data_IF_301478826349
#
_entry.id   IF_301478826349
#
_cell.length_a   1.000
_cell.length_b   1.000
_cell.length_c   1.000
_cell.angle_alpha   90.00
_cell.angle_beta   90.00
_cell.angle_gamma   90.00
#
_symmetry.space_group_name_H-M   'P 1'
#
loop_
_entity.id
_entity.type
_entity.pdbx_description
1 polymer ?
#
# COMPACT_ATOMS: atom_id res chain seq x y z
N UNK A 1 9.46 23.83 -29.71
CA UNK A 1 8.91 22.49 -28.83
C UNK A 1 9.80 21.32 -29.09
N UNK A 2 10.52 20.65 -28.80
CA UNK A 2 10.84 19.50 -29.00
C UNK A 2 10.02 18.93 -28.96
N UNK A 3 9.18 17.96 -30.10
CA UNK A 3 8.89 16.73 -29.82
C UNK A 3 9.26 15.59 -29.30
N UNK A 4 8.66 15.11 -27.99
CA UNK A 4 9.20 13.76 -27.24
C UNK A 4 9.18 12.32 -28.24
N UNK A 5 10.14 12.48 -27.84
CA UNK A 5 10.66 11.07 -29.10
C UNK A 5 9.95 10.07 -28.89
N UNK A 6 9.24 9.81 -27.54
CA UNK A 6 8.33 8.47 -27.28
C UNK A 6 6.88 9.19 -26.32
N UNK A 7 5.99 8.47 -26.66
CA UNK A 7 4.88 8.93 -26.00
C UNK A 7 4.50 8.22 -24.78
N UNK A 8 3.59 9.04 -23.92
CA UNK A 8 3.47 8.25 -22.91
C UNK A 8 3.40 6.95 -22.49
N UNK A 9 2.49 6.29 -23.60
CA UNK A 9 1.72 4.55 -23.98
C UNK A 9 3.11 3.85 -24.14
N UNK A 10 4.10 4.66 -25.16
CA UNK A 10 5.16 4.03 -24.81
C UNK A 10 6.34 3.75 -24.48
N UNK A 11 6.19 4.45 -23.19
CA UNK A 11 6.80 4.80 -22.31
C UNK A 11 6.66 3.94 -21.38
N UNK A 12 5.36 3.72 -20.75
CA UNK A 12 4.70 2.99 -20.43
C UNK A 12 4.85 1.03 -20.34
N UNK A 13 4.42 1.12 -21.99
CA UNK A 13 5.24 -0.37 -22.44
C UNK A 13 6.47 -0.58 -22.12
N UNK A 14 7.20 0.08 -22.25
CA UNK A 14 9.38 0.38 -22.24
C UNK A 14 8.95 -0.78 -21.22
N UNK A 15 8.83 0.34 -19.96
CA UNK A 15 8.42 0.23 -18.26
C UNK A 15 7.60 -1.21 -17.84
N UNK A 16 6.75 -1.76 -18.76
CA UNK A 16 5.81 -2.73 -18.62
C UNK A 16 7.33 -4.17 -18.73
N UNK A 17 7.84 -3.65 -19.77
CA UNK A 17 9.15 -5.01 -20.63
C UNK A 17 9.59 -5.12 -19.17
N UNK A 18 10.92 -3.70 -19.24
CA UNK A 18 11.58 -4.11 -17.74
C UNK A 18 10.98 -5.06 -16.38
N UNK A 19 9.36 -3.99 -16.27
CA UNK A 19 8.98 -4.97 -15.08
C UNK A 19 9.39 -6.44 -14.92
N UNK A 20 8.81 -7.15 -16.79
CA UNK A 20 8.77 -8.67 -16.62
C UNK A 20 10.24 -9.41 -16.86
N UNK A 21 11.09 -8.69 -16.54
CA UNK A 21 12.28 -8.44 -16.32
C UNK A 21 13.43 -9.01 -17.59
N UNK A 22 12.97 -8.04 -18.49
CA UNK A 22 13.79 -7.89 -19.81
C UNK A 22 14.70 -7.26 -19.54
N UNK A 23 16.28 -7.58 -19.91
CA UNK A 23 17.22 -7.00 -19.40
C UNK A 23 17.24 -5.32 -19.86
N UNK A 24 17.73 -4.47 -19.20
CA UNK A 24 17.65 -3.09 -20.03
C UNK A 24 18.57 -2.57 -20.76
N UNK A 25 19.48 -3.51 -21.20
CA UNK A 25 20.57 -3.01 -22.08
C UNK A 25 19.84 -3.24 -23.71
N UNK A 26 18.88 -4.95 -23.66
CA UNK A 26 18.13 -5.10 -24.73
C UNK A 26 17.22 -4.33 -24.83
N UNK A 27 16.45 -3.66 -23.83
CA UNK A 27 15.67 -2.79 -24.19
C UNK A 27 15.93 -1.35 -25.13
N UNK A 28 17.01 -0.93 -23.76
CA UNK A 28 18.06 0.30 -24.42
C UNK A 28 18.45 0.06 -26.39
N UNK A 29 19.09 -1.02 -26.79
CA UNK A 29 18.94 -1.28 -27.72
C UNK A 29 17.52 -1.42 -28.94
N UNK A 30 16.64 -2.07 -28.50
CA UNK A 30 15.42 -2.12 -29.78
C UNK A 30 14.49 -1.15 -29.71
N UNK A 31 14.85 -0.16 -29.08
CA UNK A 31 14.19 1.01 -28.42
C UNK A 31 15.28 2.33 -29.31
N UNK A 32 16.62 2.03 -29.07
CA UNK A 32 17.54 3.17 -29.33
C UNK A 32 17.68 4.66 -28.36
N UNK A 33 17.24 4.16 -27.03
CA UNK A 33 17.92 5.26 -26.08
C UNK A 33 18.67 4.50 -24.90
N UNK A 34 19.26 5.93 -24.76
CA UNK A 34 20.16 5.67 -23.29
C UNK A 34 19.44 4.87 -22.25
N UNK A 35 20.78 4.14 -21.45
CA UNK A 35 20.31 3.60 -19.98
C UNK A 35 19.53 4.73 -19.14
N UNK A 36 20.49 5.91 -19.15
CA UNK A 36 20.37 6.86 -18.38
C UNK A 36 18.67 7.29 -18.00
N UNK A 37 17.99 7.31 -20.17
CA UNK A 37 16.48 7.98 -19.85
C UNK A 37 15.92 6.70 -19.97
N UNK A 38 16.08 5.24 -19.65
CA UNK A 38 15.55 4.05 -18.73
C UNK A 38 14.89 4.62 -17.50
N UNK A 39 16.36 4.99 -16.61
CA UNK A 39 16.53 4.90 -15.58
C UNK A 39 15.68 6.06 -14.79
N UNK A 40 15.82 7.45 -15.28
CA UNK A 40 14.83 8.49 -15.39
C UNK A 40 13.28 8.16 -15.03
N UNK A 41 13.15 7.76 -16.60
CA UNK A 41 11.74 6.76 -16.29
C UNK A 41 11.08 5.90 -15.15
N UNK A 42 12.02 5.07 -15.30
CA UNK A 42 11.57 4.10 -14.01
C UNK A 42 11.93 4.74 -12.44
N UNK A 43 12.72 5.74 -12.36
CA UNK A 43 12.55 6.56 -11.22
C UNK A 43 11.35 7.55 -10.90
N UNK A 44 10.59 7.95 -11.94
CA UNK A 44 9.52 9.01 -11.99
C UNK A 44 8.41 8.29 -11.90
N UNK A 45 8.31 6.81 -12.90
CA UNK A 45 7.27 5.67 -12.41
C UNK A 45 6.96 5.46 -10.67
N UNK A 46 8.51 5.19 -10.64
CA UNK A 46 9.00 4.90 -8.76
C UNK A 46 8.00 6.36 -7.93
N UNK A 47 8.05 7.24 -8.02
CA UNK A 47 7.85 8.49 -7.63
C UNK A 47 6.35 8.63 -7.31
N UNK A 48 5.53 8.10 -8.88
CA UNK A 48 4.69 8.44 -9.32
C UNK A 48 3.51 7.25 -8.31
N UNK A 49 3.91 6.20 -8.13
CA UNK A 49 3.51 4.80 -6.86
C UNK A 49 3.74 5.70 -6.06
N UNK A 50 4.82 5.62 -5.76
CA UNK A 50 4.88 6.50 -4.23
C UNK A 50 4.13 7.61 -3.05
N UNK A 51 3.92 8.46 -4.59
CA UNK A 51 2.98 9.68 -4.07
C UNK A 51 1.41 9.13 -4.04
N UNK A 52 0.73 8.24 -5.08
CA UNK A 52 -0.10 7.44 -4.72
C UNK A 52 -0.47 6.68 -3.30
N UNK A 53 0.25 6.25 -3.22
CA UNK A 53 0.57 5.31 -1.51
C UNK A 53 0.53 6.42 -0.47
N UNK A 54 1.15 7.05 -0.74
CA UNK A 54 1.24 8.14 0.19
C UNK A 54 -0.18 8.95 0.73
N UNK A 55 -0.61 8.95 -0.34
CA UNK A 55 -2.05 9.85 -0.74
C UNK A 55 -2.80 8.76 0.42
N UNK A 56 -3.17 8.00 -0.40
CA UNK A 56 -4.07 6.66 0.60
C UNK A 56 -4.06 6.17 1.88
N UNK A 57 -2.62 6.55 2.00
CA UNK A 57 -2.02 6.18 3.85
C UNK A 57 -2.50 7.07 4.57
N UNK A 58 -2.51 8.42 3.99
CA UNK A 58 -3.13 9.61 4.62
C UNK A 58 -4.45 10.13 4.84
N UNK A 59 -5.24 9.52 3.48
CA UNK A 59 -6.13 9.28 4.05
C UNK A 59 -7.24 8.35 4.72
N UNK A 60 -6.26 6.91 4.73
CA UNK A 60 -6.57 5.93 5.81
C UNK A 60 -6.02 6.29 7.26
N UNK A 61 -5.05 7.22 7.81
CA UNK A 61 -4.59 7.71 9.14
C UNK A 61 -6.14 8.36 9.36
N UNK A 62 -6.80 9.71 8.64
CA UNK A 62 -7.92 9.79 9.24
C UNK A 62 -9.04 9.09 9.45
N UNK A 63 -9.07 7.88 8.97
CA UNK A 63 -10.22 7.03 8.94
C UNK A 63 -9.69 6.28 10.25
N UNK A 64 -8.88 6.08 10.60
CA UNK A 64 -8.20 4.76 11.92
C UNK A 64 -9.15 6.30 12.65
N UNK A 65 -8.46 7.54 12.58
CA UNK A 65 -8.59 8.29 13.82
C UNK A 65 -9.78 8.92 14.09
N UNK A 66 -10.99 8.57 13.13
CA UNK A 66 -12.48 8.51 13.49
C UNK A 66 -12.92 7.88 14.15
N UNK A 67 -12.36 5.98 13.35
CA UNK A 67 -12.39 4.94 14.34
C UNK A 67 -12.27 5.18 15.89
N UNK A 68 -11.11 5.39 16.13
CA UNK A 68 -10.53 5.57 17.43
C UNK A 68 -11.28 6.97 17.97
N UNK A 69 -11.94 7.69 17.80
CA UNK A 69 -12.34 8.79 18.40
C UNK A 69 -13.79 8.62 18.79
N UNK A 70 -14.85 7.74 17.33
CA UNK A 70 -16.15 7.24 17.64
C UNK A 70 -16.13 6.45 18.74
N UNK A 71 -14.77 5.08 18.73
CA UNK A 71 -15.09 4.51 19.91
C UNK A 71 -14.76 5.16 21.13
N UNK A 72 -14.09 6.10 21.58
CA UNK A 72 -13.52 7.13 22.70
C UNK A 72 -15.29 7.38 23.15
N UNK A 73 -15.92 8.36 22.08
CA UNK A 73 -16.91 9.02 22.15
C UNK A 73 -17.80 7.84 22.66
N UNK A 74 -18.19 6.68 22.25
CA UNK A 74 -19.46 5.90 22.45
C UNK A 74 -19.04 5.08 24.21
N UNK A 75 -17.71 4.91 24.23
CA UNK A 75 -17.78 4.41 25.86
C UNK A 75 -17.68 5.65 26.79
N UNK A 76 -17.73 6.88 26.25
CA UNK A 76 -17.79 8.08 27.07
C UNK A 76 -19.38 7.82 27.35
N UNK A 77 -20.55 7.86 26.31
CA UNK A 77 -21.77 8.02 26.43
C UNK A 77 -22.87 6.72 27.23
N UNK A 78 -21.93 5.78 27.16
CA UNK A 78 -22.62 4.73 27.48
C UNK A 78 -21.77 3.77 28.60
N UNK A 79 -20.57 4.27 28.83
CA UNK A 79 -20.36 4.21 30.49
C UNK A 79 -19.74 2.52 30.23
N UNK A 80 -19.88 1.67 29.18
CA UNK A 80 -19.64 0.58 28.77
C UNK A 80 -18.50 0.55 27.71
N UNK A 81 -17.75 -0.80 27.89
CA UNK A 81 -16.60 -0.21 26.74
C UNK A 81 -17.46 -1.41 25.52
N UNK A 82 -17.81 -0.16 24.66
CA UNK A 82 -18.65 -0.05 23.12
C UNK A 82 -17.63 -0.63 22.14
N UNK A 83 -16.43 -1.02 21.97
CA UNK A 83 -15.26 -0.99 21.42
C UNK A 83 -15.67 -2.03 20.53
N UNK A 84 -16.61 -3.18 21.08
CA UNK A 84 -17.34 -4.37 20.04
C UNK A 84 -17.68 -3.73 19.30
N UNK A 85 -18.61 -3.15 18.96
CA UNK A 85 -19.46 -2.42 17.52
C UNK A 85 -18.90 -1.64 16.63
N UNK A 86 -17.60 -1.23 16.86
CA UNK A 86 -16.84 -0.44 16.07
C UNK A 86 -15.54 -1.42 15.36
N UNK A 87 -15.50 -2.73 16.35
CA UNK A 87 -14.50 -3.63 15.47
C UNK A 87 -15.14 -4.55 14.27
N UNK A 88 -16.24 -4.71 14.16
CA UNK A 88 -16.35 -4.83 12.42
C UNK A 88 -16.19 -4.12 11.27
N UNK A 89 -16.99 -3.02 11.49
CA UNK A 89 -15.93 -2.10 10.37
C UNK A 89 -15.29 -2.09 10.29
N UNK A 90 -13.86 -1.80 11.31
CA UNK A 90 -12.52 -1.32 11.07
C UNK A 90 -12.12 -2.92 10.43
N UNK A 91 -12.42 -3.88 10.86
CA UNK A 91 -11.58 -4.92 10.07
C UNK A 91 -11.98 -5.18 8.81
N UNK A 92 -12.98 -4.49 8.41
CA UNK A 92 -13.48 -4.52 6.71
C UNK A 92 -12.65 -2.98 6.16
N UNK A 93 -12.47 -2.12 6.70
CA UNK A 93 -11.55 -1.44 6.07
C UNK A 93 -10.20 -1.44 6.41
N UNK A 94 -9.99 -2.18 7.27
CA UNK A 94 -8.75 -3.18 7.13
C UNK A 94 -8.26 -3.74 6.10
N UNK A 95 -9.20 -4.77 5.42
CA UNK A 95 -9.28 -5.48 4.53
C UNK A 95 -9.37 -4.72 3.15
N UNK A 96 -10.11 -4.00 3.02
CA UNK A 96 -10.40 -2.68 2.00
C UNK A 96 -9.07 -2.18 1.35
N UNK A 97 -8.63 -1.60 2.82
CA UNK A 97 -7.03 -0.36 2.56
C UNK A 97 -6.13 -1.47 2.62
N UNK A 98 -6.01 -2.78 2.54
CA UNK A 98 -5.00 -4.13 2.34
C UNK A 98 -4.70 -4.31 0.84
N UNK A 99 -6.17 -4.65 0.30
CA UNK A 99 -6.32 -4.29 -1.41
C UNK A 99 -5.85 -3.47 -2.13
N UNK A 100 -6.12 -1.98 -1.17
CA UNK A 100 -6.36 -1.12 -2.34
C UNK A 100 -4.70 -0.53 -2.21
N UNK A 101 -3.98 -1.25 -0.87
CA UNK A 101 -2.43 -0.93 -1.25
C UNK A 101 -2.04 -1.88 -2.10
N UNK A 102 -2.23 -3.05 -2.14
CA UNK A 102 -1.51 -4.12 -3.13
C UNK A 102 -2.05 -4.03 -4.53
N UNK A 103 -3.01 -3.12 -4.52
CA UNK A 103 -3.11 -3.07 -5.89
C UNK A 103 -2.52 -1.85 -6.48
N UNK A 104 -2.43 -0.73 -5.81
CA UNK A 104 -1.19 0.40 -5.81
C UNK A 104 0.13 -0.61 -6.25
N UNK A 105 0.76 -1.02 -5.25
CA UNK A 105 1.81 -1.27 -5.30
C UNK A 105 2.38 -2.38 -6.48
N UNK A 106 1.19 -3.13 -6.45
CA UNK A 106 1.32 -4.14 -7.80
C UNK A 106 1.85 -3.46 -8.81
N UNK A 107 1.93 -2.03 -9.06
CA UNK A 107 2.06 -1.29 -10.34
C UNK A 107 3.71 -0.50 -10.15
N UNK A 108 4.41 -0.72 -9.08
CA UNK A 108 5.75 -0.83 -8.76
C UNK A 108 6.54 -1.70 -9.62
N UNK A 109 7.96 -1.04 -9.75
CA UNK A 109 8.64 -2.38 -10.65
C UNK A 109 9.27 -2.94 -9.91
N UNK A 110 9.75 -2.53 -8.56
CA UNK A 110 10.26 -3.20 -7.84
C UNK A 110 9.36 -3.42 -6.36
N UNK A 111 8.70 -4.82 -6.34
CA UNK A 111 7.81 -4.60 -5.25
C UNK A 111 8.45 -4.85 -3.68
N UNK A 112 9.73 -4.72 -3.85
CA UNK A 112 10.49 -5.25 -2.77
C UNK A 112 11.31 -4.04 -2.43
N UNK A 113 11.09 -2.92 -2.74
CA UNK A 113 11.24 -1.53 -1.98
C UNK A 113 10.22 -1.31 -1.53
N UNK A 114 8.84 -1.56 -1.79
CA UNK A 114 7.26 -1.24 -1.21
C UNK A 114 7.75 -1.76 0.11
N UNK A 115 7.90 -3.43 -0.01
CA UNK A 115 7.51 -4.11 1.15
C UNK A 115 8.34 -4.32 2.46
N UNK A 116 9.91 -4.23 1.69
CA UNK A 116 11.09 -4.48 2.42
C UNK A 116 11.76 -3.19 2.92
N UNK A 117 11.72 -2.20 2.68
CA UNK A 117 12.24 -1.26 2.92
C UNK A 117 11.74 -0.84 4.58
N UNK A 118 13.08 -1.19 5.36
CA UNK A 118 13.26 -1.44 7.06
C UNK A 118 13.94 0.04 6.92
N UNK A 119 13.55 0.68 6.43
CA UNK A 119 14.20 2.63 6.67
C UNK A 119 13.17 3.04 7.15
N UNK A 120 13.48 3.34 8.04
CA UNK A 120 12.57 4.27 9.56
C UNK A 120 11.94 5.27 9.15
N UNK A 121 12.42 5.84 7.70
CA UNK A 121 11.64 7.13 7.00
C UNK A 121 10.21 6.26 6.26
N UNK A 122 10.19 5.34 5.57
CA UNK A 122 8.98 4.48 5.15
C UNK A 122 7.72 4.53 5.95
N UNK A 123 7.41 5.99 5.93
CA UNK A 123 5.60 6.21 6.55
C UNK A 123 5.03 5.30 5.64
N UNK A 124 5.20 5.16 4.00
CA UNK A 124 3.84 4.71 3.44
C UNK A 124 3.02 3.31 3.39
N UNK A 125 4.04 2.79 4.49
CA UNK A 125 3.77 1.21 4.53
C UNK A 125 3.61 0.91 5.98
N UNK A 126 3.47 1.73 6.81
CA UNK A 126 3.19 1.74 8.28
C UNK A 126 2.05 1.26 8.82
N UNK A 127 0.72 1.78 7.78
CA UNK A 127 -0.85 1.70 8.74
C UNK A 127 -1.43 0.21 7.62
N UNK A 128 0.22 -0.06 6.19
CA UNK A 128 -0.23 -1.52 5.89
C UNK A 128 0.08 -2.59 7.16
N UNK A 129 1.17 -2.72 7.54
CA UNK A 129 1.48 -3.26 8.64
C UNK A 129 0.87 -3.61 9.79
N UNK A 130 0.41 -2.20 10.32
CA UNK A 130 -0.43 -2.06 11.42
C UNK A 130 -2.07 -2.93 10.94
N UNK A 131 -2.78 -2.76 9.70
CA UNK A 131 -4.01 -3.20 9.12
C UNK A 131 -3.85 -4.67 9.24
N UNK A 132 -2.73 -5.51 9.23
CA UNK A 132 -1.97 -6.63 9.07
C UNK A 132 -1.96 -7.23 10.39
N UNK A 133 -1.46 -6.40 11.40
CA UNK A 133 -1.25 -6.97 13.03
C UNK A 133 -2.21 -6.92 13.62
N UNK A 134 -3.28 -6.13 12.88
CA UNK A 134 -4.90 -5.80 13.91
C UNK A 134 -5.36 -6.95 13.05
N UNK A 135 -5.81 -7.64 12.06
CA UNK A 135 -6.45 -8.71 11.28
C UNK A 135 -5.89 -9.82 12.14
N UNK A 136 -4.49 -10.30 12.10
CA UNK A 136 -3.97 -11.21 13.28
C UNK A 136 -4.46 -11.13 14.34
N UNK A 137 -4.40 -10.25 15.21
CA UNK A 137 -4.78 -10.33 16.45
C UNK A 137 -6.63 -10.37 16.81
N UNK A 138 -6.77 -9.83 15.80
CA UNK A 138 -8.52 -10.09 16.06
C UNK A 138 -8.69 -11.87 15.60
N UNK A 139 -8.07 -12.58 14.94
CA UNK A 139 -8.15 -13.65 14.48
C UNK A 139 -7.77 -14.48 15.71
N UNK A 140 -6.29 -14.58 16.26
CA UNK A 140 -6.13 -14.80 17.47
C UNK A 140 -6.98 -14.88 18.88
N UNK A 141 -7.50 -13.42 18.75
CA UNK A 141 -8.82 -13.49 19.92
C UNK A 141 -10.06 -14.50 20.03
N UNK A 142 -10.08 -14.50 18.36
CA UNK A 142 -11.35 -15.06 17.96
C UNK A 142 -10.88 -16.88 18.12
N UNK A 143 -9.93 -16.98 17.97
CA UNK A 143 -9.44 -18.98 18.00
C UNK A 143 -9.28 -18.74 19.63
N UNK A 144 -8.98 -18.20 20.76
CA UNK A 144 -8.64 -18.14 21.63
C UNK A 144 -9.95 -18.17 22.47
N UNK A 145 -11.17 -17.18 22.39
CA UNK A 145 -12.24 -17.79 22.61
C UNK A 145 -13.25 -18.74 22.27
N UNK A 146 -13.08 -19.40 21.12
CA UNK A 146 -13.14 -20.73 20.59
C UNK A 146 -12.71 -22.13 22.01
N UNK A 147 -11.44 -21.78 21.74
CA UNK A 147 -10.68 -22.63 22.69
C UNK A 147 -11.72 -22.75 24.26
N UNK A 148 -11.91 -21.25 24.82
CA UNK A 148 -11.99 -20.95 26.19
C UNK A 148 -13.62 -21.85 26.57
N UNK A 149 -14.32 -22.07 24.95
CA UNK A 149 -15.44 -22.17 24.90
C UNK A 149 -15.82 -23.64 24.91
N UNK A 150 -14.97 -24.51 24.40
CA UNK A 150 -15.22 -26.01 23.38
C UNK A 150 -14.27 -26.63 24.60
N UNK A 151 -13.35 -25.79 25.05
CA UNK A 151 -11.88 -26.91 26.02
C UNK A 151 -12.67 -26.66 27.01
#
# INVERSE_FOLDING_TARGET
MAKARFTDEQIAEILQQSKKGAPNKELCEHYQFSVSTLRRWQEQHAEGVRSELKKIESKAQIVFLLFFAVSIILTLIFGKPTGGWVIPPLLLYCVYYIRLYRNISARHIKKEDIYLSRSVNNSYSALYNLSWTFICFFIFAVIYFFVQVFA
#
